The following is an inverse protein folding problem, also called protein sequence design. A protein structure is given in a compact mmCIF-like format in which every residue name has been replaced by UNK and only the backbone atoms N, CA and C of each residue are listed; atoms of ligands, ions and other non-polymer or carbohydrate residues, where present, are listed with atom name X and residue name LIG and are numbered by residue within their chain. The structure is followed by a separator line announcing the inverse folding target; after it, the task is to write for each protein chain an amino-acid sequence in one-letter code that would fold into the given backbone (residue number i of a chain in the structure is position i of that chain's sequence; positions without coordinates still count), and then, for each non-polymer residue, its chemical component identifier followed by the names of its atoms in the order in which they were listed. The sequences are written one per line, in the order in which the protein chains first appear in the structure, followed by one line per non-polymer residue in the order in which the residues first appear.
data_IF_311983341989
#
_entry.id   IF_311983341989
#
_cell.length_a   1.000
_cell.length_b   1.000
_cell.length_c   1.000
_cell.angle_alpha   90.00
_cell.angle_beta   90.00
_cell.angle_gamma   90.00
#
_symmetry.space_group_name_H-M   'P 1'
#
loop_
_entity.id
_entity.type
_entity.pdbx_description
1 polymer ?
#
# COMPACT_ATOMS: atom_id res chain seq x y z
N UNK A 1 -17.61 1.37 -26.15
CA UNK A 1 -16.28 0.88 -25.82
C UNK A 1 -16.63 -0.53 -25.26
N UNK A 2 -15.14 -1.30 -26.03
CA UNK A 2 -15.43 -2.84 -25.54
C UNK A 2 -14.51 -2.85 -24.30
N UNK A 3 -14.96 -3.91 -23.58
CA UNK A 3 -14.01 -4.37 -22.03
C UNK A 3 -12.34 -4.87 -22.91
N UNK A 4 -11.47 -4.01 -22.30
CA UNK A 4 -10.21 -4.38 -22.31
C UNK A 4 -9.92 -5.70 -21.42
N UNK A 5 -9.17 -6.79 -21.59
CA UNK A 5 -8.55 -7.11 -20.42
C UNK A 5 -7.07 -6.90 -20.47
N UNK A 6 -6.71 -5.86 -19.04
CA UNK A 6 -5.47 -5.88 -18.94
C UNK A 6 -4.20 -6.50 -18.05
N UNK A 7 -3.53 -7.03 -17.36
CA UNK A 7 -3.01 -7.82 -16.71
C UNK A 7 -3.13 -6.83 -15.54
N UNK A 8 -3.71 -7.42 -14.06
CA UNK A 8 -3.91 -7.53 -13.07
C UNK A 8 -2.84 -5.86 -12.27
N UNK A 9 -1.70 -6.81 -12.26
CA UNK A 9 -0.20 -5.78 -12.15
C UNK A 9 -0.19 -4.15 -13.07
N UNK A 10 -0.72 -4.60 -13.69
CA UNK A 10 -0.43 -2.92 -15.04
C UNK A 10 -1.52 -2.31 -14.36
N UNK A 11 -2.59 -2.55 -14.11
CA UNK A 11 -3.59 -1.72 -13.35
C UNK A 11 -3.43 -0.94 -11.63
N UNK A 12 -2.65 -1.89 -10.95
CA UNK A 12 -1.85 -1.70 -9.70
C UNK A 12 -0.73 -0.54 -10.30
N UNK A 13 -0.21 -0.90 -11.01
CA UNK A 13 1.06 0.45 -11.38
C UNK A 13 0.29 1.52 -11.94
N UNK A 14 -0.79 1.90 -12.55
CA UNK A 14 -1.70 3.10 -12.85
C UNK A 14 -2.10 3.34 -11.73
N UNK A 15 -2.37 3.09 -10.81
CA UNK A 15 -3.02 3.93 -8.67
C UNK A 15 -4.22 2.75 -8.98
N UNK A 16 -4.77 1.82 -9.56
CA UNK A 16 -5.89 0.87 -9.16
C UNK A 16 -5.26 -0.17 -7.97
N UNK A 17 -6.19 0.14 -6.94
CA UNK A 17 -6.28 -1.29 -5.30
C UNK A 17 -5.86 -2.26 -6.00
N UNK A 18 -4.86 -3.16 -5.47
CA UNK A 18 -5.11 -4.52 -5.94
C UNK A 18 -6.25 -4.96 -5.12
N UNK A 19 -7.22 -4.85 -4.54
CA UNK A 19 -8.71 -5.37 -4.31
C UNK A 19 -9.63 -5.23 -5.03
N UNK A 20 -9.33 -3.88 -5.94
CA UNK A 20 -10.35 -3.80 -6.82
C UNK A 20 -10.17 -4.47 -8.42
N UNK A 21 -9.00 -4.57 -8.56
CA UNK A 21 -8.34 -4.99 -10.00
C UNK A 21 -9.21 -6.48 -10.54
N UNK A 22 -9.86 -7.39 -9.17
CA UNK A 22 -9.94 -8.42 -10.07
C UNK A 22 -11.62 -8.11 -10.76
N UNK A 23 -12.39 -7.44 -9.86
CA UNK A 23 -13.90 -6.93 -10.57
C UNK A 23 -13.46 -5.44 -11.41
N UNK A 24 -12.39 -5.19 -11.62
CA UNK A 24 -12.46 -3.70 -12.13
C UNK A 24 -12.86 -4.34 -14.19
N UNK A 25 -14.06 -3.45 -14.56
CA UNK A 25 -14.73 -3.99 -15.87
C UNK A 25 -13.81 -2.43 -16.41
N UNK A 26 -12.35 -2.64 -17.05
CA UNK A 26 -11.75 -1.79 -18.00
C UNK A 26 -12.36 -1.43 -19.57
N UNK A 27 -12.58 -0.25 -20.10
CA UNK A 27 -13.37 -0.56 -21.21
C UNK A 27 -11.86 0.49 -22.06
N UNK A 28 -11.95 -0.34 -23.27
CA UNK A 28 -11.26 0.42 -24.34
C UNK A 28 -12.20 1.09 -25.56
N UNK A 29 -11.40 1.68 -26.62
CA UNK A 29 -12.38 2.50 -27.57
C UNK A 29 -12.95 1.70 -28.66
N UNK A 30 -13.72 1.32 -29.10
CA UNK A 30 -14.44 1.02 -30.07
C UNK A 30 -14.86 2.08 -31.30
N UNK A 31 -14.31 1.66 -32.25
CA UNK A 31 -14.32 2.66 -33.20
C UNK A 31 -15.65 2.32 -34.17
N UNK A 32 -16.34 3.28 -34.64
CA UNK A 32 -18.10 3.16 -35.54
C UNK A 32 -17.78 4.55 -36.27
N UNK A 33 -18.80 4.58 -37.25
CA UNK A 33 -18.46 5.72 -37.84
C UNK A 33 -18.88 6.95 -37.65
N UNK A 34 -19.99 7.05 -36.48
CA UNK A 34 -20.17 8.35 -35.66
C UNK A 34 -18.67 8.99 -34.60
N UNK A 35 -18.10 8.23 -34.23
CA UNK A 35 -17.11 8.42 -34.18
C UNK A 35 -15.26 8.69 -35.30
N UNK A 36 -16.29 8.54 -35.91
CA UNK A 36 -14.89 8.35 -37.48
C UNK A 36 -14.06 7.55 -37.15
N UNK A 37 -14.30 6.70 -36.31
CA UNK A 37 -12.78 5.53 -36.09
C UNK A 37 -12.06 5.72 -34.94
N UNK A 38 -12.37 6.64 -34.27
CA UNK A 38 -11.47 7.54 -32.85
C UNK A 38 -11.93 6.24 -31.66
N UNK A 39 -13.11 5.91 -31.49
CA UNK A 39 -14.00 5.43 -30.27
C UNK A 39 -14.37 6.32 -29.62
N UNK A 40 -13.84 7.71 -29.68
CA UNK A 40 -14.29 8.42 -28.54
C UNK A 40 -15.17 9.73 -28.96
N UNK A 41 -16.24 9.88 -27.99
CA UNK A 41 -17.02 11.14 -28.54
C UNK A 41 -17.29 11.90 -27.31
N UNK A 42 -17.13 13.53 -27.30
CA UNK A 42 -17.14 14.65 -26.74
C UNK A 42 -16.16 14.71 -25.40
N UNK A 43 -16.03 15.59 -24.62
CA UNK A 43 -15.06 15.57 -23.68
C UNK A 43 -15.49 15.35 -21.87
N UNK A 44 -14.93 14.84 -21.23
CA UNK A 44 -15.03 14.66 -19.94
C UNK A 44 -13.85 15.14 -19.12
N UNK A 45 -14.47 16.18 -18.08
CA UNK A 45 -13.75 17.31 -16.91
C UNK A 45 -12.77 16.30 -16.12
N UNK A 46 -11.42 16.33 -16.04
CA UNK A 46 -10.71 16.40 -15.18
C UNK A 46 -10.59 17.26 -13.92
N UNK A 47 -10.67 17.53 -12.98
CA UNK A 47 -10.00 18.54 -12.32
C UNK A 47 -9.37 17.80 -10.98
N UNK A 48 -8.47 18.45 -10.68
CA UNK A 48 -7.74 18.72 -9.17
C UNK A 48 -7.86 20.25 -8.54
N UNK A 49 -8.26 20.15 -7.58
CA UNK A 49 -9.36 20.71 -6.49
C UNK A 49 -8.27 20.84 -5.26
N UNK A 50 -7.60 21.85 -4.78
CA UNK A 50 -6.65 22.24 -3.40
C UNK A 50 -8.05 23.35 -3.07
N UNK A 51 -8.53 22.34 -1.62
CA UNK A 51 -8.99 23.25 -0.92
C UNK A 51 -8.21 24.30 0.31
N UNK A 52 -8.14 25.94 0.25
CA UNK A 52 -7.12 26.28 1.15
C UNK A 52 -7.45 26.20 2.78
N UNK A 53 -7.27 25.46 3.01
CA UNK A 53 -7.82 25.44 4.15
C UNK A 53 -6.64 26.42 5.01
N UNK A 54 -6.82 26.22 6.23
CA UNK A 54 -5.86 26.98 7.50
C UNK A 54 -4.12 26.84 7.69
N UNK A 55 -4.14 24.92 7.24
CA UNK A 55 -2.75 24.89 6.90
C UNK A 55 -2.65 24.97 5.98
N UNK A 56 -2.98 24.71 4.36
CA UNK A 56 -2.21 25.23 3.22
C UNK A 56 -2.19 26.66 3.25
N UNK A 57 -3.01 27.65 3.72
CA UNK A 57 -2.82 28.52 4.05
C UNK A 57 -1.58 29.27 4.39
N UNK A 58 -1.27 28.63 5.69
CA UNK A 58 -0.32 28.60 6.64
C UNK A 58 1.40 28.40 5.65
N UNK A 59 1.34 27.09 5.24
CA UNK A 59 2.29 26.72 4.53
C UNK A 59 2.59 27.62 3.28
N UNK A 60 1.45 28.28 2.56
CA UNK A 60 1.68 29.30 1.30
C UNK A 60 2.40 30.70 1.89
N UNK A 61 1.75 30.93 3.22
CA UNK A 61 2.42 31.92 3.12
C UNK A 61 4.03 31.61 4.36
N UNK A 62 4.85 30.85 4.28
CA UNK A 62 6.06 30.83 4.85
C UNK A 62 6.62 30.48 3.38
N UNK A 63 6.27 30.51 2.40
CA UNK A 63 7.15 30.54 1.32
C UNK A 63 7.67 29.02 0.88
N UNK A 64 7.13 28.23 1.17
CA UNK A 64 7.41 26.36 1.28
C UNK A 64 7.67 26.08 -0.40
N UNK A 65 8.28 24.82 -0.89
CA UNK A 65 8.18 24.41 -2.00
C UNK A 65 7.30 23.82 -2.43
N UNK A 66 7.18 23.75 -3.83
CA UNK A 66 5.73 23.31 -4.58
C UNK A 66 5.43 21.99 -3.74
N UNK A 67 6.38 20.79 -3.39
CA UNK A 67 6.40 19.38 -3.11
C UNK A 67 5.65 20.00 -1.52
N UNK A 68 6.02 19.99 -0.52
CA UNK A 68 5.76 20.77 0.58
C UNK A 68 4.03 21.17 0.32
N UNK A 69 3.48 22.18 -0.24
CA UNK A 69 2.43 22.58 -0.56
C UNK A 69 1.66 21.71 -1.08
N UNK A 70 1.97 20.42 -2.00
CA UNK A 70 1.41 19.20 -2.64
C UNK A 70 0.74 18.07 -1.14
N UNK A 71 2.26 17.69 -0.42
CA UNK A 71 2.21 17.16 0.71
C UNK A 71 0.87 17.93 1.38
N UNK A 72 1.28 18.44 1.57
CA UNK A 72 -0.02 19.12 2.94
C UNK A 72 -1.51 19.44 1.90
N UNK A 73 -1.75 20.01 0.85
CA UNK A 73 -2.92 19.82 0.01
C UNK A 73 -3.70 18.39 0.07
N UNK A 74 -2.63 17.28 -0.60
CA UNK A 74 -3.02 15.74 -0.35
C UNK A 74 -3.18 15.35 0.89
N UNK A 75 -3.33 15.46 2.22
CA UNK A 75 -2.98 15.12 3.56
C UNK A 75 -4.65 16.07 3.90
N UNK A 76 -5.13 17.09 3.60
CA UNK A 76 -6.05 17.56 3.74
C UNK A 76 -7.15 16.99 2.46
N UNK A 77 -7.22 16.12 1.73
CA UNK A 77 -7.96 15.60 0.62
C UNK A 77 -7.96 15.78 -0.57
N UNK A 78 -7.05 16.81 -1.05
CA UNK A 78 -7.34 16.78 -2.65
C UNK A 78 -7.09 15.83 -3.34
N UNK A 79 -7.72 15.60 -4.33
CA UNK A 79 -7.83 14.53 -5.63
C UNK A 79 -6.89 14.81 -6.12
N UNK A 80 -5.94 14.19 -6.76
CA UNK A 80 -5.14 14.24 -7.92
C UNK A 80 -5.53 14.60 -9.41
N UNK A 81 -5.10 14.91 -10.37
CA UNK A 81 -5.92 14.53 -12.12
C UNK A 81 -5.77 13.33 -12.12
N UNK A 82 -4.90 12.62 -11.55
CA UNK A 82 -4.78 11.19 -11.87
C UNK A 82 -5.67 10.44 -11.22
N UNK A 83 -5.76 10.76 -9.85
CA UNK A 83 -6.91 9.86 -9.62
C UNK A 83 -8.21 10.58 -9.91
N UNK A 84 -8.55 11.29 -10.29
CA UNK A 84 -9.76 12.06 -10.73
C UNK A 84 -10.17 10.90 -12.21
N UNK A 85 -8.89 11.01 -13.07
CA UNK A 85 -8.70 10.57 -14.26
C UNK A 85 -9.30 8.69 -14.00
N UNK A 86 -8.66 7.97 -12.32
CA UNK A 86 -9.09 7.00 -12.78
C UNK A 86 -10.32 6.47 -11.70
N UNK A 87 -11.12 7.53 -11.88
CA UNK A 87 -12.53 7.12 -11.20
C UNK A 87 -13.15 7.43 -12.35
N UNK A 88 -12.73 8.40 -13.98
CA UNK A 88 -14.08 8.21 -14.74
C UNK A 88 -13.60 6.87 -15.45
N UNK A 89 -12.61 6.22 -15.54
CA UNK A 89 -12.15 5.09 -15.88
C UNK A 89 -12.95 3.82 -15.02
N UNK A 90 -13.55 3.88 -14.41
CA UNK A 90 -13.96 3.27 -13.16
C UNK A 90 -15.79 3.44 -13.64
N UNK A 91 -15.89 4.53 -13.64
CA UNK A 91 -17.14 5.17 -14.80
C UNK A 91 -17.09 4.66 -15.86
N UNK A 92 -16.36 3.57 -16.74
CA UNK A 92 -16.47 3.50 -18.17
C UNK A 92 -16.74 4.87 -18.87
N UNK A 93 -16.14 6.32 -18.70
CA UNK A 93 -16.19 7.08 -18.99
C UNK A 93 -15.23 7.68 -20.07
N UNK A 94 -13.73 6.82 -20.01
CA UNK A 94 -12.98 7.26 -20.73
C UNK A 94 -11.88 5.85 -20.33
N UNK A 95 -10.60 6.07 -21.00
CA UNK A 95 -9.68 4.53 -21.46
C UNK A 95 -9.02 4.96 -20.77
N UNK A 96 -7.88 4.05 -20.02
CA UNK A 96 -6.83 4.46 -19.41
C UNK A 96 -5.46 5.12 -20.54
N UNK A 97 -5.71 4.89 -21.72
CA UNK A 97 -4.43 5.54 -22.82
C UNK A 97 -4.92 7.46 -22.68
N UNK A 98 -6.24 7.48 -22.38
CA UNK A 98 -6.87 8.76 -22.26
C UNK A 98 -6.17 9.55 -21.13
N UNK A 99 -6.37 9.08 -19.69
CA UNK A 99 -5.96 9.25 -18.65
C UNK A 99 -4.29 9.38 -18.54
N UNK A 100 -3.46 8.75 -19.00
CA UNK A 100 -2.59 8.36 -19.49
C UNK A 100 -1.76 9.66 -19.97
N UNK A 101 -2.50 10.13 -20.94
CA UNK A 101 -2.22 11.27 -22.09
C UNK A 101 -2.31 12.36 -21.75
N UNK A 102 -3.34 12.42 -20.42
CA UNK A 102 -3.60 13.72 -19.80
C UNK A 102 -2.94 14.19 -18.65
N UNK A 103 -2.36 13.42 -17.88
CA UNK A 103 -1.68 13.38 -16.41
C UNK A 103 -0.49 13.04 -16.62
N UNK A 104 0.38 13.75 -16.41
CA UNK A 104 1.60 13.44 -16.43
C UNK A 104 2.37 12.21 -15.41
N UNK A 105 2.83 11.53 -15.56
CA UNK A 105 3.32 10.15 -14.17
C UNK A 105 4.61 10.79 -13.99
N UNK A 106 5.07 11.88 -14.44
CA UNK A 106 6.78 12.57 -13.86
C UNK A 106 7.20 12.84 -12.67
N UNK A 107 5.62 13.55 -11.96
CA UNK A 107 5.85 13.48 -10.03
C UNK A 107 5.10 12.81 -9.57
N UNK A 108 5.61 11.66 -9.10
CA UNK A 108 4.55 10.84 -8.28
C UNK A 108 3.90 9.49 -8.35
N UNK A 109 5.31 8.65 -9.75
CA UNK A 109 4.70 7.36 -10.19
C UNK A 109 4.87 6.56 -8.54
N UNK A 110 4.14 5.45 -8.39
CA UNK A 110 4.11 4.82 -7.27
C UNK A 110 5.37 3.76 -7.73
N UNK A 111 6.19 3.93 -6.65
CA UNK A 111 7.89 3.39 -6.92
C UNK A 111 7.11 1.86 -7.01
N UNK A 112 7.63 1.04 -8.00
CA UNK A 112 7.94 -0.67 -7.96
C UNK A 112 7.19 -1.00 -7.36
N UNK A 113 7.90 -1.34 -5.99
CA UNK A 113 8.09 -1.90 -4.78
C UNK A 113 6.69 -1.60 -3.94
N UNK A 114 6.14 -0.75 -4.02
CA UNK A 114 4.69 -0.29 -3.30
C UNK A 114 3.88 -1.10 -4.35
N UNK A 115 3.54 -0.42 -5.86
CA UNK A 115 2.68 -0.69 -7.21
C UNK A 115 2.95 -2.41 -7.06
N UNK A 116 3.78 -2.72 -7.28
CA UNK A 116 4.11 -4.34 -7.25
C UNK A 116 5.12 -4.92 -6.61
N UNK A 117 4.66 -4.88 -5.29
CA UNK A 117 5.92 -5.94 -4.35
C UNK A 117 5.75 -7.28 -4.63
N UNK A 118 7.23 -7.41 -4.81
CA UNK A 118 7.77 -8.49 -4.73
C UNK A 118 6.74 -10.09 -4.05
N UNK A 119 6.22 -10.49 -4.89
CA UNK A 119 5.14 -11.76 -4.09
C UNK A 119 6.15 -13.11 -3.83
N UNK A 120 6.50 -13.46 -2.27
CA UNK A 120 7.07 -14.83 -2.39
C UNK A 120 6.14 -15.73 -1.58
N UNK A 121 6.32 -16.79 -2.53
CA UNK A 121 5.73 -18.06 -1.59
C UNK A 121 6.05 -18.80 -1.11
N UNK A 122 5.89 -19.74 0.20
CA UNK A 122 6.59 -20.36 0.99
C UNK A 122 5.50 -21.74 1.47
N UNK A 123 6.11 -22.90 1.53
CA UNK A 123 5.57 -23.88 1.79
C UNK A 123 5.48 -24.13 3.51
N UNK A 124 4.84 -25.12 3.98
CA UNK A 124 4.37 -25.24 4.89
C UNK A 124 5.67 -25.73 5.63
N UNK A 125 6.30 -25.11 7.14
CA UNK A 125 7.39 -25.09 7.62
C UNK A 125 8.70 -23.93 7.42
N UNK A 126 8.58 -23.96 6.29
CA UNK A 126 9.23 -22.51 5.53
C UNK A 126 9.77 -21.42 6.48
N UNK A 127 11.02 -21.19 6.52
CA UNK A 127 11.38 -20.18 7.62
C UNK A 127 11.32 -19.03 6.32
N UNK A 128 10.76 -17.96 7.07
CA UNK A 128 10.87 -16.52 5.99
C UNK A 128 11.86 -16.00 6.72
N UNK A 129 12.53 -15.49 7.74
CA UNK A 129 13.91 -14.99 8.46
C UNK A 129 13.74 -15.87 9.66
N UNK A 130 15.10 -15.60 10.14
CA UNK A 130 15.27 -15.93 11.82
C UNK A 130 15.89 -15.21 12.87
N UNK A 131 15.37 -15.20 13.81
CA UNK A 131 16.37 -14.19 14.98
C UNK A 131 17.57 -14.24 14.94
N UNK A 132 18.16 -12.85 15.07
CA UNK A 132 19.15 -12.66 14.84
C UNK A 132 19.82 -12.42 13.72
N UNK A 133 19.34 -12.74 12.54
CA UNK A 133 19.38 -12.72 11.30
C UNK A 133 19.44 -10.81 10.67
N UNK A 134 20.76 -10.28 9.72
CA UNK A 134 20.56 -9.33 9.15
C UNK A 134 19.34 -9.00 8.18
N UNK A 135 18.48 -7.73 8.11
CA UNK A 135 17.76 -7.86 7.04
C UNK A 135 16.80 -6.49 7.76
N UNK A 136 16.43 -5.76 6.56
CA UNK A 136 15.60 -4.41 6.68
C UNK A 136 14.30 -4.51 6.30
N UNK A 137 13.95 -5.84 5.04
CA UNK A 137 12.77 -5.53 4.55
C UNK A 137 11.62 -5.98 5.60
N UNK A 138 10.95 -5.55 5.39
CA UNK A 138 9.48 -5.88 6.13
C UNK A 138 8.34 -6.37 4.84
N UNK A 139 7.33 -7.37 5.65
CA UNK A 139 6.31 -8.15 4.68
C UNK A 139 5.12 -7.96 4.82
N UNK A 140 4.38 -7.99 4.14
CA UNK A 140 2.69 -8.13 4.47
C UNK A 140 1.95 -9.71 4.11
N UNK A 141 1.46 -10.09 4.66
CA UNK A 141 0.77 -11.23 4.91
C UNK A 141 -0.54 -11.03 3.26
N UNK A 142 -0.24 -11.79 2.54
CA UNK A 142 -1.02 -11.84 1.30
C UNK A 142 -2.18 -13.40 1.60
N UNK A 143 -1.77 -14.34 2.12
CA UNK A 143 -2.70 -15.54 2.27
C UNK A 143 -1.83 -16.56 3.42
N UNK A 144 -2.24 -17.49 4.14
CA UNK A 144 -2.35 -18.19 4.65
C UNK A 144 -2.16 -17.91 6.24
N UNK A 145 -1.12 -18.39 6.89
CA UNK A 145 -0.76 -18.46 7.97
C UNK A 145 0.63 -18.71 8.92
N UNK A 146 1.20 -17.94 9.61
CA UNK A 146 2.22 -17.39 10.09
C UNK A 146 2.41 -17.89 11.89
N UNK A 147 3.55 -18.16 12.02
CA UNK A 147 4.02 -18.30 13.83
C UNK A 147 4.94 -17.43 13.34
N UNK A 148 4.69 -16.64 14.88
CA UNK A 148 6.39 -15.80 15.23
C UNK A 148 6.15 -16.75 16.26
N UNK A 149 8.07 -16.94 16.43
CA UNK A 149 9.01 -17.86 17.48
C UNK A 149 10.09 -16.86 17.84
N UNK A 150 10.04 -16.94 19.34
CA UNK A 150 11.38 -16.31 19.98
C UNK A 150 11.93 -17.19 20.91
N UNK A 151 13.07 -16.79 20.83
CA UNK A 151 13.88 -18.07 21.44
C UNK A 151 13.40 -19.76 21.72
N UNK A 152 13.00 -20.21 20.61
CA UNK A 152 12.41 -21.37 20.51
C UNK A 152 11.16 -21.13 20.78
N UNK A 153 10.58 -20.42 21.20
CA UNK A 153 9.00 -20.19 21.21
C UNK A 153 7.91 -19.51 20.85
N UNK A 154 7.51 -20.83 20.33
CA UNK A 154 6.12 -19.96 19.94
C UNK A 154 5.13 -19.04 20.52
N UNK A 155 5.12 -17.26 20.45
CA UNK A 155 4.93 -15.94 20.89
C UNK A 155 3.76 -15.33 20.30
N UNK A 156 3.39 -15.82 18.79
CA UNK A 156 2.30 -14.91 17.93
C UNK A 156 1.55 -16.24 17.34
N UNK A 157 0.75 -15.84 16.52
CA UNK A 157 0.48 -16.38 15.09
C UNK A 157 0.26 -14.98 14.36
N UNK A 158 0.39 -14.85 13.14
CA UNK A 158 -0.24 -14.01 11.65
C UNK A 158 -1.55 -14.82 11.42
N UNK A 159 -2.48 -14.48 11.26
CA UNK A 159 -3.52 -14.91 10.31
C UNK A 159 -4.43 -14.19 9.60
N UNK A 160 -4.34 -12.55 9.76
CA UNK A 160 -5.23 -11.74 8.98
C UNK A 160 -4.53 -11.22 7.60
N UNK A 161 -5.13 -11.64 6.63
CA UNK A 161 -4.40 -10.65 5.34
C UNK A 161 -4.29 -9.75 5.37
N UNK A 162 -3.20 -8.88 4.89
CA UNK A 162 -3.09 -7.64 4.65
C UNK A 162 -2.29 -7.12 6.31
N UNK A 163 -2.15 -7.95 7.21
CA UNK A 163 -1.14 -7.85 8.43
C UNK A 163 0.74 -7.75 7.72
N UNK A 164 1.16 -6.63 8.39
CA UNK A 164 2.32 -6.73 7.96
C UNK A 164 3.28 -7.48 9.36
N UNK A 165 4.64 -8.20 8.70
CA UNK A 165 5.41 -8.10 10.55
C UNK A 165 6.83 -7.96 9.41
N UNK A 166 7.89 -8.03 10.38
CA UNK A 166 9.30 -7.84 10.01
C UNK A 166 9.93 -6.52 10.09
N UNK A 167 8.53 -5.46 10.37
CA UNK A 167 8.66 -3.85 10.17
C UNK A 167 9.94 -3.38 11.66
N UNK A 168 9.87 -4.18 12.76
CA UNK A 168 10.68 -3.87 13.64
C UNK A 168 12.42 -3.83 13.18
N UNK A 169 12.58 -4.53 12.50
CA UNK A 169 14.01 -4.67 12.48
C UNK A 169 14.41 -3.31 11.03
N UNK A 170 13.00 -3.26 10.11
CA UNK A 170 13.36 -2.01 9.21
C UNK A 170 12.92 -0.36 10.19
N UNK A 171 12.24 -0.31 11.26
CA UNK A 171 12.16 0.93 12.05
C UNK A 171 13.65 1.22 12.70
N UNK A 172 14.46 -0.06 13.29
CA UNK A 172 15.26 0.09 14.66
C UNK A 172 16.36 -0.30 13.67
N UNK A 173 16.87 -0.19 12.92
CA UNK A 173 18.21 -1.43 11.74
C UNK A 173 19.04 -1.93 12.88
N UNK A 174 18.07 -2.87 14.08
CA UNK A 174 18.67 -3.79 14.52
C UNK A 174 18.73 -5.23 13.16
N UNK A 175 18.90 -5.98 13.87
CA UNK A 175 18.94 -7.71 13.93
C UNK A 175 17.00 -8.01 13.71
N UNK A 176 16.77 -9.17 13.19
CA UNK A 176 15.65 -9.71 13.30
C UNK A 176 15.24 -10.02 14.97
N UNK A 177 13.97 -9.69 15.87
CA UNK A 177 13.82 -9.44 16.46
C UNK A 177 13.24 -10.94 17.00
N UNK A 178 12.44 -12.06 16.01
CA UNK A 178 12.21 -12.73 16.01
C UNK A 178 12.57 -14.03 14.81
N UNK A 179 11.83 -15.38 14.65
CA UNK A 179 11.74 -16.17 13.67
C UNK A 179 10.31 -16.10 13.01
N UNK A 180 10.30 -16.00 12.06
CA UNK A 180 9.09 -16.61 11.17
C UNK A 180 8.54 -17.21 10.41
N UNK A 181 7.88 -18.23 10.38
CA UNK A 181 7.67 -19.55 9.69
C UNK A 181 6.31 -19.59 9.09
N UNK A 182 6.55 -20.29 8.01
CA UNK A 182 4.97 -20.54 7.57
C UNK A 182 4.25 -22.15 7.75
N UNK A 183 3.49 -21.62 8.59
CA UNK A 183 2.46 -22.96 9.18
C UNK A 183 1.76 -23.95 8.13
N UNK A 184 1.10 -23.20 7.01
CA UNK A 184 1.18 -23.90 5.87
C UNK A 184 1.56 -23.76 4.30
N UNK A 185 0.87 -23.86 3.41
CA UNK A 185 1.40 -22.78 2.35
C UNK A 185 0.61 -21.34 2.35
N UNK A 186 1.97 -20.35 2.38
CA UNK A 186 1.75 -18.66 2.41
C UNK A 186 2.60 -18.26 1.43
N UNK A 187 1.47 -16.92 1.45
CA UNK A 187 1.55 -15.90 0.48
C UNK A 187 2.16 -14.80 1.25
N UNK A 188 3.22 -13.86 1.16
CA UNK A 188 3.40 -12.49 1.47
C UNK A 188 3.93 -11.46 0.51
N UNK A 189 3.73 -10.25 0.56
CA UNK A 189 4.89 -9.87 -0.12
C UNK A 189 6.07 -8.64 0.66
N UNK A 190 6.95 -8.80 -0.16
CA UNK A 190 7.79 -8.25 0.82
C UNK A 190 8.40 -6.24 0.23
N UNK A 191 8.47 -5.79 1.12
CA UNK A 191 8.86 -4.10 0.96
C UNK A 191 10.18 -4.19 1.61
N UNK A 192 11.00 -3.61 0.27
CA UNK A 192 12.20 -2.85 0.62
C UNK A 192 12.39 -2.03 2.48
N UNK A 193 13.31 -2.56 3.17
CA UNK A 193 13.37 -1.70 4.52
C UNK A 193 13.80 -0.41 4.50
N UNK A 194 14.67 -0.17 3.62
CA UNK A 194 15.93 1.25 3.38
C UNK A 194 14.33 2.11 2.80
N UNK A 195 13.33 1.84 2.25
CA UNK A 195 12.19 2.68 1.73
C UNK A 195 11.25 2.85 3.40
N UNK A 196 11.42 2.49 4.00
CA UNK A 196 10.36 2.37 5.34
C UNK A 196 10.00 4.12 5.06
N UNK A 197 11.02 4.69 5.41
CA UNK A 197 10.67 6.57 5.98
C UNK A 197 9.97 6.71 4.86
N UNK A 198 10.51 6.42 3.43
CA UNK A 198 9.67 6.70 1.85
C UNK A 198 8.30 6.52 2.03
N UNK A 199 8.17 5.29 2.60
CA UNK A 199 6.59 4.42 2.80
C UNK A 199 5.90 5.05 3.59
N UNK A 200 6.24 5.49 4.84
CA UNK A 200 5.85 6.37 6.08
C UNK A 200 5.28 7.56 5.95
N UNK A 201 6.41 8.25 4.86
CA UNK A 201 5.88 10.01 4.62
C UNK A 201 4.57 9.70 3.24
N UNK A 202 4.98 8.88 2.06
CA UNK A 202 3.92 9.05 0.86
C UNK A 202 2.96 8.21 1.20
N UNK A 203 2.82 7.21 2.25
CA UNK A 203 1.57 6.35 2.07
C UNK A 203 1.01 6.22 3.09
N UNK A 204 -0.11 6.87 3.63
CA UNK A 204 -0.50 7.24 4.96
C UNK A 204 -1.69 6.10 5.33
N UNK A 205 -2.31 5.28 3.81
CA UNK A 205 -2.44 3.95 4.28
C UNK A 205 -2.09 2.61 4.85
N UNK A 206 -0.76 2.43 4.24
CA UNK A 206 0.16 2.17 4.70
C UNK A 206 0.67 2.43 6.24
N UNK A 207 1.19 3.07 6.32
CA UNK A 207 1.61 3.64 7.33
C UNK A 207 0.58 3.42 8.82
N UNK A 208 -0.79 3.87 8.74
CA UNK A 208 -1.95 3.83 9.54
C UNK A 208 -1.79 2.55 9.79
N UNK A 209 -2.02 1.54 9.04
CA UNK A 209 -2.29 0.21 9.08
C UNK A 209 -0.65 -0.46 10.35
N UNK A 210 0.30 0.12 9.60
CA UNK A 210 1.33 -0.47 10.55
C UNK A 210 1.06 -0.22 11.85
N UNK A 211 1.00 1.43 12.40
CA UNK A 211 0.74 2.07 13.66
C UNK A 211 0.04 0.79 14.12
N UNK A 212 -1.30 0.85 13.84
CA UNK A 212 -2.69 0.42 14.47
C UNK A 212 -1.98 -1.41 14.48
N UNK A 213 -1.56 -1.80 13.94
CA UNK A 213 -1.21 -3.42 14.01
C UNK A 213 0.10 -3.21 15.47
N UNK A 214 0.86 -2.56 15.18
CA UNK A 214 2.25 -2.18 16.44
C UNK A 214 1.03 -1.84 17.47
N UNK A 215 0.59 -0.97 17.67
CA UNK A 215 -0.41 -0.90 18.95
C UNK A 215 -1.09 -1.66 19.69
N UNK A 216 -1.53 -2.51 18.76
CA UNK A 216 -2.35 -4.03 19.29
C UNK A 216 -1.64 -4.78 19.71
N UNK A 217 -0.56 -4.92 19.09
CA UNK A 217 0.86 -5.74 19.61
C UNK A 217 1.09 -5.45 20.63
N UNK A 218 1.41 -4.01 20.96
CA UNK A 218 1.75 -3.48 22.52
C UNK A 218 0.91 -4.09 23.86
N UNK A 219 -0.37 -3.57 23.61
CA UNK A 219 -1.65 -3.58 23.97
C UNK A 219 -1.87 -5.15 24.56
N UNK A 220 -1.72 -5.75 23.64
CA UNK A 220 -1.63 -7.49 24.00
C UNK A 220 -0.33 -8.00 24.83
N UNK A 221 0.82 -7.08 24.33
CA UNK A 221 1.50 -7.59 25.32
C UNK A 221 1.97 -6.94 26.95
N UNK A 222 1.38 -6.15 26.95
CA UNK A 222 1.29 -5.33 28.58
C UNK A 222 -0.34 -5.99 29.26
N UNK A 223 -1.13 -6.66 28.29
CA UNK A 223 -1.83 -7.54 29.53
C UNK A 223 -1.68 -8.85 29.67
N UNK A 224 -0.94 -9.06 28.62
CA UNK A 224 0.13 -10.32 29.23
C UNK A 224 0.92 -10.19 30.21
N UNK A 225 2.21 -9.43 30.08
CA UNK A 225 2.63 -8.89 31.39
C UNK A 225 1.79 -8.53 32.83
N UNK A 226 1.12 -8.15 32.60
CA UNK A 226 -0.03 -7.35 33.90
C UNK A 226 -0.08 -9.55 34.22
N UNK A 227 -0.96 -9.84 33.20
CA UNK A 227 -1.98 -11.16 34.05
C UNK A 227 -0.16 -12.28 34.80
N UNK A 228 0.63 -11.98 34.26
CA UNK A 228 2.38 -12.66 35.38
C UNK A 228 2.24 -12.28 35.87
N UNK A 229 2.20 -10.74 36.83
CA UNK A 229 2.65 -10.25 37.65
C UNK A 229 1.49 -10.55 38.91
N UNK A 230 0.39 -10.58 38.24
CA UNK A 230 -0.77 -11.23 39.28
C UNK A 230 -0.70 -12.23 39.61
N UNK A 231 -0.27 -12.91 38.53
CA UNK A 231 0.26 -14.67 38.83
C UNK A 231 1.53 -14.77 40.14
N UNK A 232 2.43 -14.10 40.72
CA UNK A 232 3.49 -14.17 41.08
C UNK A 232 2.94 -14.23 42.78
N UNK A 233 3.14 -15.20 43.37
CA UNK A 233 2.64 -15.05 45.25
C UNK A 233 3.45 -13.64 45.60
N UNK A 234 2.95 -13.07 46.57
CA UNK A 234 3.66 -12.47 47.59
C UNK A 234 4.42 -13.45 48.65
#
# INVERSE_FOLDING_TARGET
MDQTVQAPAELVELGFSPHEVSDLKIYGPKGCPECKGSGYRGRVGLFELMEVTENVANIISANVTEDQLRKTALLEGMVTLREAGLEKIRQGLTSIEEVLRRTNLTKGAIPAYIASPEVEEYDSKAVIFREGNRGSDFFKLVKGELIVVKEGKKIAEIVQPGDYFGEIAAITGKERSETVISKGKSVVERYPGDKLGEIVDKYPKITSKLLDQMAGRIDASTKIIVNLMNQQPR
#
